data_IF_216690279265
#
_entry.id   IF_216690279265
#
_cell.length_a   1.000
_cell.length_b   1.000
_cell.length_c   1.000
_cell.angle_alpha   90.00
_cell.angle_beta   90.00
_cell.angle_gamma   90.00
#
_symmetry.space_group_name_H-M   'P 1'
#
loop_
_entity.id
_entity.type
_entity.pdbx_description
1 polymer ?
#
# COMPACT_ATOMS: atom_id res chain seq x y z
N UNK A 1 1.92 -2.48 -7.70
CA UNK A 1 2.85 -1.58 -6.10
C UNK A 1 1.55 -1.91 -5.30
N UNK A 2 2.51 -2.08 -3.70
CA UNK A 2 1.88 -1.59 -2.61
C UNK A 2 2.40 -0.71 -1.81
N UNK A 3 1.41 0.29 -1.34
CA UNK A 3 1.78 1.00 -0.23
C UNK A 3 1.20 1.53 1.10
N UNK A 4 1.66 1.83 2.16
CA UNK A 4 0.67 2.11 3.03
C UNK A 4 0.67 3.68 3.25
N UNK A 5 -0.20 4.18 4.08
CA UNK A 5 -0.56 5.25 4.99
C UNK A 5 -0.97 5.15 6.23
N UNK A 6 -0.05 5.56 7.12
CA UNK A 6 -0.58 6.22 8.71
C UNK A 6 -1.59 6.77 8.95
N UNK A 7 -3.04 6.47 9.46
CA UNK A 7 -4.11 7.51 8.98
C UNK A 7 -4.80 7.65 10.45
N UNK A 8 -3.73 7.21 11.89
CA UNK A 8 -4.33 7.11 12.52
C UNK A 8 -2.75 7.03 13.95
N UNK A 9 -2.82 8.02 14.74
CA UNK A 9 -1.46 8.08 15.82
C UNK A 9 -0.59 8.89 15.42
N UNK A 10 0.73 8.91 15.67
CA UNK A 10 1.41 10.31 14.99
C UNK A 10 2.87 9.73 14.64
N UNK A 11 3.30 8.12 15.17
CA UNK A 11 4.22 7.93 14.78
C UNK A 11 4.19 6.29 14.79
N UNK A 12 4.41 5.14 14.31
CA UNK A 12 4.22 3.87 14.68
C UNK A 12 5.67 3.11 13.97
N UNK A 13 6.08 1.95 14.26
CA UNK A 13 7.02 0.81 13.95
C UNK A 13 6.45 -0.41 14.07
N UNK A 14 6.67 -0.69 12.55
CA UNK A 14 5.88 -2.05 12.28
C UNK A 14 7.02 -2.73 11.49
N UNK A 15 7.54 -3.80 12.59
CA UNK A 15 8.41 -4.87 11.79
C UNK A 15 10.09 -4.31 11.60
N UNK A 16 10.32 -2.75 12.34
CA UNK A 16 11.20 -2.15 11.86
C UNK A 16 11.30 -1.13 10.80
N UNK A 17 9.91 -0.67 10.19
CA UNK A 17 9.63 0.06 9.56
C UNK A 17 9.06 1.39 10.03
N UNK A 18 9.53 2.63 10.05
CA UNK A 18 9.10 3.51 10.78
C UNK A 18 8.12 4.21 9.70
N UNK A 19 6.24 4.21 10.42
CA UNK A 19 5.59 5.01 9.61
C UNK A 19 5.03 6.45 10.28
N UNK A 20 5.15 7.45 9.63
CA UNK A 20 4.72 8.45 9.80
C UNK A 20 3.46 8.85 9.70
N UNK A 21 2.49 9.91 10.36
CA UNK A 21 1.29 10.12 10.05
C UNK A 21 1.39 11.12 8.91
N UNK A 22 0.13 10.58 7.84
CA UNK A 22 -0.04 10.71 6.37
C UNK A 22 0.79 10.36 5.87
N UNK A 23 2.16 9.93 5.93
CA UNK A 23 3.47 9.57 5.28
C UNK A 23 2.22 8.23 4.04
N UNK A 24 2.42 8.68 2.88
CA UNK A 24 2.51 7.04 2.08
C UNK A 24 3.82 6.78 1.84
N UNK A 25 4.15 5.40 1.86
CA UNK A 25 5.04 4.61 1.76
C UNK A 25 4.84 3.60 1.27
N UNK A 26 5.74 2.69 -0.09
CA UNK A 26 6.33 1.85 -0.69
C UNK A 26 5.97 0.60 0.47
N UNK A 27 5.91 -0.55 0.52
CA UNK A 27 5.84 -1.57 1.04
C UNK A 27 5.23 -3.05 0.27
N UNK A 28 6.49 -3.97 1.09
CA UNK A 28 6.52 -5.42 0.38
C UNK A 28 4.84 -5.81 0.61
N UNK A 29 4.42 -7.16 -0.25
CA UNK A 29 3.25 -7.67 0.02
C UNK A 29 2.37 -8.58 1.34
N UNK A 30 3.78 -9.16 2.54
CA UNK A 30 3.54 -9.31 3.14
C UNK A 30 3.30 -8.33 4.50
N UNK A 31 3.71 -7.17 4.37
CA UNK A 31 3.55 -5.96 5.01
C UNK A 31 2.26 -5.47 4.62
N UNK A 32 1.49 -5.57 3.47
CA UNK A 32 -0.01 -5.37 3.16
C UNK A 32 -0.25 -6.04 3.87
N UNK A 33 -0.84 -7.55 3.49
CA UNK A 33 -1.18 -8.33 3.90
C UNK A 33 -1.39 -8.25 5.54
N UNK A 34 -0.58 -7.91 6.25
CA UNK A 34 -0.43 -7.52 7.85
C UNK A 34 -1.64 -6.03 8.41
N UNK A 35 -0.57 -5.22 7.42
CA UNK A 35 -1.59 -3.80 7.31
C UNK A 35 -3.26 -4.17 6.95
N UNK A 36 -3.42 -5.20 6.10
CA UNK A 36 -4.81 -5.25 6.10
C UNK A 36 -5.80 -5.52 6.99
N UNK A 37 -7.02 -4.87 7.37
CA UNK A 37 -7.95 -4.52 8.31
C UNK A 37 -7.54 -4.16 9.44
N UNK A 38 -6.35 -3.20 9.81
CA UNK A 38 -5.82 -2.55 10.77
C UNK A 38 -6.56 -1.01 10.48
N UNK A 39 -7.37 -0.69 11.25
CA UNK A 39 -8.23 1.17 11.15
C UNK A 39 -7.34 2.03 11.05
N UNK A 40 -6.08 1.70 11.79
CA UNK A 40 -4.42 2.80 11.34
C UNK A 40 -3.79 3.32 10.05
N UNK A 41 -4.26 1.82 9.63
CA UNK A 41 -3.50 2.33 8.41
C UNK A 41 -4.21 2.20 6.71
N UNK A 42 -4.11 2.71 6.37
CA UNK A 42 -4.75 2.97 4.82
C UNK A 42 -3.77 2.48 4.00
N UNK A 43 -3.93 0.90 3.27
CA UNK A 43 -2.98 0.39 2.36
C UNK A 43 -3.96 0.42 0.84
N UNK A 44 -2.92 0.39 0.06
CA UNK A 44 -3.68 0.93 -1.07
C UNK A 44 -2.82 -0.41 -2.29
N UNK A 45 -3.39 -1.20 -2.91
CA UNK A 45 -2.54 -2.10 -4.53
C UNK A 45 -2.77 -1.39 -5.74
N UNK A 46 -1.97 -0.74 -6.19
CA UNK A 46 -1.71 0.00 -7.38
C UNK A 46 -1.19 -1.32 -7.98
N UNK A 47 -2.71 -2.29 -8.63
CA UNK A 47 -2.18 -3.29 -9.96
C UNK A 47 -2.37 -2.11 -10.64
N UNK A 48 -0.59 -2.08 -10.90
CA UNK A 48 -0.50 -2.39 -12.67
C UNK A 48 -1.51 -2.83 -13.44
N UNK A 49 -2.85 -2.37 -13.47
CA UNK A 49 -3.31 -2.70 -15.00
C UNK A 49 -2.36 -2.40 -16.10
N UNK A 50 -1.55 -3.00 -16.21
CA UNK A 50 -0.86 -3.26 -17.65
C UNK A 50 -2.31 -3.24 -18.77
N UNK A 51 -3.09 -1.77 -19.00
CA UNK A 51 -4.05 -1.63 -19.93
C UNK A 51 -3.76 -3.32 -20.94
N UNK A 52 -4.35 -3.87 -21.00
CA UNK A 52 -4.11 -4.95 -21.57
C UNK A 52 -4.23 -4.14 -23.57
N UNK A 53 -3.40 -4.64 -24.34
CA UNK A 53 -3.34 -4.36 -25.58
C UNK A 53 -5.09 -4.82 -26.41
N UNK A 54 -5.73 -3.91 -26.50
CA UNK A 54 -6.85 -4.07 -27.55
C UNK A 54 -6.22 -3.40 -28.82
N UNK A 55 -5.25 -4.59 -29.64
CA UNK A 55 -4.59 -5.29 -30.89
C UNK A 55 -5.90 -5.44 -31.66
N UNK A 56 -7.02 -5.37 -31.52
CA UNK A 56 -7.92 -5.58 -33.15
C UNK A 56 -7.36 -5.19 -34.13
N UNK A 57 -6.58 -6.21 -34.68
CA UNK A 57 -6.49 -6.21 -36.06
C UNK A 57 -7.72 -6.90 -37.02
N UNK A 58 -8.35 -5.38 -37.46
CA UNK A 58 -9.04 -6.03 -38.56
C UNK A 58 -8.79 -4.84 -39.69
#
# INVERSE_FOLDING_TARGET
MYSARLVKGKTYDVKGIRFSFQEEQPISRDLYRYLKGNPCFEVKETRRRMAGKDERKC
#
